data_IF_342265727799
#
_entry.id   IF_342265727799
#
_cell.length_a   1.000
_cell.length_b   1.000
_cell.length_c   1.000
_cell.angle_alpha   90.00
_cell.angle_beta   90.00
_cell.angle_gamma   90.00
#
_symmetry.space_group_name_H-M   'P 1'
#
loop_
_entity.id
_entity.type
_entity.pdbx_description
1 polymer ?
#
# COMPACT_ATOMS: atom_id res chain seq x y z
N UNK A 1 60.15 42.71 22.89
CA UNK A 1 60.66 42.07 21.82
C UNK A 1 59.67 41.15 20.60
N UNK A 2 59.67 41.29 19.77
CA UNK A 2 58.72 40.59 19.14
C UNK A 2 57.24 39.86 19.00
N UNK A 3 56.49 40.92 17.85
CA UNK A 3 55.27 40.71 17.75
C UNK A 3 55.16 39.50 16.67
N UNK A 4 53.99 38.86 16.39
CA UNK A 4 53.96 38.26 15.29
C UNK A 4 52.42 38.11 14.52
N UNK A 5 51.87 39.06 14.22
CA UNK A 5 50.81 38.78 13.12
C UNK A 5 50.89 37.73 12.04
N UNK A 6 49.86 37.06 11.99
CA UNK A 6 50.04 36.59 10.70
C UNK A 6 48.44 36.75 10.14
N UNK A 7 48.45 37.57 9.00
CA UNK A 7 47.15 38.07 7.74
C UNK A 7 47.19 36.75 7.02
N UNK A 8 46.26 36.52 5.73
CA UNK A 8 45.78 36.21 5.02
C UNK A 8 45.44 34.96 4.98
N UNK A 9 44.59 34.73 4.22
CA UNK A 9 43.81 35.19 2.59
C UNK A 9 41.95 34.72 2.80
N UNK A 10 41.42 35.70 2.07
CA UNK A 10 40.47 35.72 1.87
C UNK A 10 40.55 35.42 -0.34
N UNK A 11 40.03 34.18 -0.52
CA UNK A 11 39.84 33.91 -1.87
C UNK A 11 38.74 34.25 -2.40
N UNK A 12 38.50 35.49 -3.29
CA UNK A 12 37.11 36.15 -3.59
C UNK A 12 37.05 34.67 -5.17
N UNK A 13 35.47 34.38 -5.11
CA UNK A 13 35.30 33.38 -6.10
C UNK A 13 34.40 34.35 -7.16
N UNK A 14 35.14 34.50 -8.26
CA UNK A 14 34.01 35.15 -9.33
C UNK A 14 32.91 34.52 -9.43
N UNK A 15 31.92 34.88 -9.34
CA UNK A 15 30.45 34.50 -10.22
C UNK A 15 30.40 34.43 -11.56
N UNK A 16 30.75 34.46 -12.61
CA UNK A 16 30.64 34.76 -14.19
C UNK A 16 28.46 34.78 -14.13
N UNK A 17 28.15 35.86 -14.57
CA UNK A 17 27.08 35.84 -14.73
C UNK A 17 26.44 35.30 -16.37
N UNK A 18 26.04 34.01 -17.35
CA UNK A 18 25.82 33.60 -17.92
C UNK A 18 23.86 34.24 -18.31
N UNK A 19 24.25 35.04 -19.20
CA UNK A 19 23.16 35.74 -20.19
C UNK A 19 22.03 34.47 -20.36
N UNK A 20 21.12 34.61 -20.10
CA UNK A 20 19.83 33.74 -20.55
C UNK A 20 19.38 33.83 -21.82
N UNK A 21 19.15 33.36 -23.13
CA UNK A 21 18.63 33.47 -24.16
C UNK A 21 17.40 33.59 -24.31
N UNK A 22 17.19 34.77 -25.57
CA UNK A 22 15.89 35.08 -25.50
C UNK A 22 14.53 33.76 -26.74
N UNK A 23 14.04 33.81 -25.39
CA UNK A 23 12.53 32.61 -25.65
C UNK A 23 11.49 33.04 -26.75
N UNK A 24 11.69 32.00 -28.15
CA UNK A 24 10.59 32.41 -28.94
C UNK A 24 9.16 32.21 -28.51
N UNK A 25 8.44 32.92 -29.38
CA UNK A 25 7.02 32.85 -29.25
C UNK A 25 6.62 31.46 -29.78
N UNK A 26 5.76 30.71 -28.42
CA UNK A 26 4.71 29.69 -28.59
C UNK A 26 3.43 30.51 -29.87
N UNK A 27 3.32 29.38 -30.98
CA UNK A 27 2.31 29.39 -32.27
C UNK A 27 0.91 29.41 -31.13
N UNK A 28 0.07 29.71 -31.58
CA UNK A 28 -1.71 30.07 -30.97
C UNK A 28 -2.12 28.66 -31.23
N UNK A 29 -2.78 28.03 -30.81
CA UNK A 29 -3.64 26.93 -31.05
C UNK A 29 -5.20 27.75 -31.06
N UNK A 30 -5.63 27.23 -32.07
CA UNK A 30 -6.88 27.50 -32.44
C UNK A 30 -7.85 26.90 -31.47
N UNK A 31 -8.90 27.35 -31.03
CA UNK A 31 -9.92 26.35 -30.14
C UNK A 31 -10.78 25.72 -30.89
N UNK A 32 -10.91 24.91 -31.31
CA UNK A 32 -11.74 23.76 -31.97
C UNK A 32 -13.33 24.06 -31.18
N UNK A 33 -14.45 24.41 -31.84
CA UNK A 33 -15.82 24.39 -31.54
C UNK A 33 -16.10 22.92 -31.62
N UNK A 34 -16.59 22.44 -30.49
CA UNK A 34 -17.46 21.73 -30.11
C UNK A 34 -19.18 21.99 -30.14
N UNK A 35 -19.38 21.42 -31.05
CA UNK A 35 -21.14 21.36 -30.60
C UNK A 35 -22.09 20.56 -30.30
N UNK A 36 -22.73 20.85 -29.43
CA UNK A 36 -23.72 19.65 -28.46
C UNK A 36 -24.23 19.29 -28.98
N UNK A 37 -24.93 17.54 -29.28
CA UNK A 37 -26.14 17.30 -29.74
C UNK A 37 -26.74 17.33 -28.48
N UNK A 38 -28.09 17.79 -28.42
CA UNK A 38 -29.66 17.97 -28.44
C UNK A 38 -30.41 16.98 -27.69
N UNK A 39 -31.03 16.89 -26.32
CA UNK A 39 -32.11 16.51 -25.96
C UNK A 39 -32.62 15.61 -27.32
N UNK A 40 -33.45 14.35 -26.89
CA UNK A 40 -34.85 13.98 -27.40
C UNK A 40 -35.28 13.19 -26.57
N UNK A 41 -36.91 13.72 -26.28
CA UNK A 41 -37.57 13.51 -25.12
C UNK A 41 -38.18 11.78 -25.76
N UNK A 42 -38.69 11.19 -24.80
CA UNK A 42 -40.76 10.57 -24.79
C UNK A 42 -40.65 9.46 -26.34
N UNK A 43 -40.26 8.18 -25.41
CA UNK A 43 -41.85 7.39 -25.80
C UNK A 43 -42.39 6.38 -24.64
N UNK A 44 -43.18 6.68 -23.67
CA UNK A 44 -43.85 5.48 -22.91
C UNK A 44 -44.21 4.47 -24.19
N UNK A 45 -43.97 2.61 -23.58
CA UNK A 45 -44.82 2.00 -24.03
C UNK A 45 -45.77 1.17 -22.87
N UNK A 46 -46.57 1.29 -22.67
CA UNK A 46 -47.75 0.40 -21.95
C UNK A 46 -47.60 -0.81 -23.27
N UNK A 47 -47.66 -2.07 -23.02
CA UNK A 47 -48.02 -3.26 -22.95
C UNK A 47 -48.41 -4.46 -22.05
N UNK A 48 -49.66 -4.72 -21.47
CA UNK A 48 -50.16 -5.50 -20.65
C UNK A 48 -49.34 -7.12 -21.21
N UNK A 49 -48.95 -7.80 -20.04
CA UNK A 49 -49.45 -9.56 -20.36
C UNK A 49 -49.18 -9.80 -18.74
N UNK A 50 -50.50 -10.19 -18.07
CA UNK A 50 -50.67 -10.95 -17.10
C UNK A 50 -50.39 -12.75 -17.52
N UNK A 51 -49.39 -13.26 -16.86
CA UNK A 51 -49.48 -14.87 -16.73
C UNK A 51 -48.76 -15.45 -15.59
N UNK A 52 -49.91 -15.77 -14.29
CA UNK A 52 -49.52 -16.59 -13.74
C UNK A 52 -48.02 -17.10 -13.10
N UNK A 53 -47.79 -17.13 -11.78
CA UNK A 53 -46.98 -17.58 -11.53
C UNK A 53 -47.43 -17.65 -9.80
N UNK A 54 -47.82 -18.22 -9.30
CA UNK A 54 -48.02 -18.71 -7.98
C UNK A 54 -48.03 -19.70 -7.48
N UNK A 55 -46.55 -19.63 -6.54
CA UNK A 55 -45.39 -21.44 -6.12
C UNK A 55 -44.86 -21.41 -6.08
N UNK A 56 -43.74 -19.93 -5.24
CA UNK A 56 -42.42 -20.60 -4.98
C UNK A 56 -42.06 -19.69 -3.62
N UNK A 57 -43.15 -19.18 -2.95
CA UNK A 57 -43.06 -19.08 -1.27
C UNK A 57 -42.74 -19.79 -0.31
N UNK A 58 -41.85 -20.68 -0.12
CA UNK A 58 -41.76 -21.37 0.99
C UNK A 58 -40.21 -22.29 1.29
N UNK A 59 -38.62 -21.71 0.78
CA UNK A 59 -37.92 -22.41 0.70
C UNK A 59 -36.50 -21.41 0.92
N UNK A 60 -36.46 -20.19 1.04
CA UNK A 60 -35.17 -19.28 1.64
C UNK A 60 -34.92 -19.01 3.08
N UNK A 61 -36.08 -19.30 3.98
CA UNK A 61 -35.50 -19.11 5.70
C UNK A 61 -35.16 -20.68 6.27
N UNK A 62 -34.92 -21.52 5.88
CA UNK A 62 -34.21 -22.74 6.40
C UNK A 62 -32.41 -22.56 5.94
N UNK A 63 -32.36 -21.87 4.84
CA UNK A 63 -30.84 -21.86 4.93
C UNK A 63 -30.09 -20.97 5.51
N UNK A 64 -30.85 -20.41 6.24
CA UNK A 64 -30.09 -19.13 7.27
C UNK A 64 -29.63 -19.89 9.03
N UNK A 65 -30.89 -20.45 8.86
CA UNK A 65 -30.92 -21.22 10.42
C UNK A 65 -29.64 -22.50 10.60
N UNK A 66 -29.28 -22.79 9.62
CA UNK A 66 -28.51 -24.29 9.50
C UNK A 66 -27.04 -23.44 9.91
N UNK A 67 -26.84 -22.15 8.86
CA UNK A 67 -25.23 -21.57 9.32
C UNK A 67 -25.29 -20.91 10.58
N UNK A 68 -26.27 -20.15 11.09
CA UNK A 68 -26.15 -20.02 12.61
C UNK A 68 -25.72 -21.39 13.73
N UNK A 69 -26.20 -22.14 13.53
CA UNK A 69 -26.19 -23.39 14.48
C UNK A 69 -24.93 -23.80 14.42
N UNK A 70 -24.21 -24.03 12.87
CA UNK A 70 -22.56 -24.36 13.06
C UNK A 70 -21.50 -23.44 13.38
N UNK A 71 -21.70 -22.31 13.22
CA UNK A 71 -20.73 -21.29 13.64
C UNK A 71 -20.87 -21.34 15.40
N UNK A 72 -22.26 -22.05 15.92
CA UNK A 72 -22.14 -21.80 17.83
C UNK A 72 -21.41 -22.87 18.24
N UNK A 73 -21.75 -24.25 17.39
CA UNK A 73 -20.91 -25.46 17.95
C UNK A 73 -19.30 -25.69 17.46
N UNK A 74 -19.16 -24.93 16.81
CA UNK A 74 -17.27 -25.03 16.70
C UNK A 74 -16.91 -23.85 18.16
N UNK A 75 -17.54 -22.70 18.40
CA UNK A 75 -16.90 -22.03 19.89
C UNK A 75 -17.10 -22.81 21.01
N UNK A 76 -17.68 -23.88 20.87
CA UNK A 76 -18.01 -24.98 22.50
C UNK A 76 -16.89 -25.88 22.46
N UNK A 77 -16.59 -26.18 20.87
CA UNK A 77 -15.19 -27.66 21.11
C UNK A 77 -13.86 -26.75 21.26
N UNK A 78 -13.69 -25.48 20.91
CA UNK A 78 -12.27 -25.13 21.24
C UNK A 78 -11.96 -25.18 22.92
N UNK A 79 -13.37 -24.92 23.60
CA UNK A 79 -13.34 -24.38 24.85
C UNK A 79 -13.43 -25.55 25.75
N UNK A 80 -12.89 -26.62 25.02
CA UNK A 80 -12.38 -27.74 25.84
C UNK A 80 -10.60 -27.95 26.08
N UNK A 81 -9.92 -27.71 25.38
CA UNK A 81 -8.59 -27.35 25.41
C UNK A 81 -8.13 -26.54 25.58
N UNK A 82 -8.73 -25.50 26.53
CA UNK A 82 -7.65 -24.06 27.25
C UNK A 82 -6.72 -24.30 28.26
N UNK A 83 -6.14 -25.21 28.78
CA UNK A 83 -5.67 -25.23 29.74
C UNK A 83 -4.26 -25.83 29.77
N UNK A 84 -4.14 -26.98 28.80
CA UNK A 84 -2.53 -27.41 29.10
C UNK A 84 -1.60 -26.28 28.49
N UNK A 85 -2.18 -25.02 27.61
CA UNK A 85 -1.02 -23.61 26.65
C UNK A 85 -0.59 -23.03 28.22
N UNK A 86 -1.25 -22.48 29.14
CA UNK A 86 -0.66 -21.52 30.44
C UNK A 86 0.79 -21.93 30.46
N UNK A 87 0.92 -23.27 31.16
CA UNK A 87 1.86 -23.52 31.88
C UNK A 87 3.48 -23.79 31.20
N UNK A 88 3.51 -22.95 29.99
CA UNK A 88 5.16 -22.77 29.17
C UNK A 88 5.25 -21.36 28.96
N UNK A 89 4.58 -20.59 29.80
CA UNK A 89 5.32 -19.40 29.71
C UNK A 89 5.53 -18.21 30.76
N UNK A 90 6.60 -19.12 31.79
CA UNK A 90 6.58 -18.87 32.97
C UNK A 90 8.13 -18.75 32.73
N UNK A 91 8.75 -19.05 31.72
CA UNK A 91 10.65 -18.63 31.36
C UNK A 91 10.49 -17.46 30.59
N UNK A 92 10.33 -16.35 31.56
CA UNK A 92 10.77 -14.90 31.45
C UNK A 92 12.36 -15.09 30.70
N UNK A 93 12.97 -15.69 29.96
CA UNK A 93 14.44 -15.54 29.26
C UNK A 93 14.16 -14.54 28.37
N UNK A 94 14.98 -13.72 28.64
CA UNK A 94 15.29 -12.60 28.17
C UNK A 94 15.28 -13.30 26.52
N UNK A 95 14.37 -12.68 25.57
CA UNK A 95 15.18 -13.12 24.30
C UNK A 95 15.97 -12.28 23.92
N UNK A 96 17.18 -12.71 23.72
CA UNK A 96 18.39 -12.03 23.24
C UNK A 96 18.45 -11.24 21.90
N UNK A 97 18.25 -10.39 22.21
CA UNK A 97 17.50 -8.90 20.93
C UNK A 97 19.14 -9.30 19.98
N UNK A 98 18.08 -10.32 18.52
CA UNK A 98 18.88 -10.82 17.64
C UNK A 98 19.57 -8.99 16.89
N UNK A 99 20.62 -9.27 16.36
CA UNK A 99 21.01 -7.83 16.30
C UNK A 99 20.44 -7.71 14.41
N UNK A 100 20.08 -6.67 14.46
CA UNK A 100 19.17 -5.87 13.43
C UNK A 100 19.73 -6.73 11.95
N UNK A 101 19.34 -7.42 11.20
CA UNK A 101 19.42 -7.88 10.04
C UNK A 101 19.74 -6.52 8.84
N UNK A 102 20.93 -6.43 8.52
CA UNK A 102 21.45 -6.07 6.38
C UNK A 102 19.74 -5.51 6.08
N UNK A 103 19.75 -4.61 5.27
CA UNK A 103 18.84 -4.47 4.19
C UNK A 103 19.60 -5.02 2.99
N UNK A 104 18.42 -5.75 2.12
CA UNK A 104 19.35 -5.60 1.27
C UNK A 104 19.51 -4.68 -0.12
N UNK A 105 18.69 -3.76 -0.08
CA UNK A 105 18.84 -2.74 -0.65
C UNK A 105 17.91 -1.43 -0.36
N UNK A 106 18.83 -0.42 -0.99
CA UNK A 106 17.64 1.12 -1.04
C UNK A 106 17.56 1.78 -2.10
N UNK A 107 16.44 1.64 -2.50
CA UNK A 107 16.04 2.45 -4.00
C UNK A 107 15.34 3.77 -3.89
N UNK A 108 15.79 4.84 -4.48
CA UNK A 108 15.47 6.38 -4.68
C UNK A 108 14.99 6.96 -5.61
N UNK A 109 15.38 6.09 -7.11
CA UNK A 109 15.55 6.63 -8.16
C UNK A 109 14.26 5.65 -9.17
N UNK A 110 14.15 4.49 -8.42
CA UNK A 110 13.19 3.39 -9.44
C UNK A 110 13.14 2.06 -8.74
N UNK A 111 12.01 1.61 -8.96
CA UNK A 111 11.63 0.30 -8.79
C UNK A 111 12.36 -0.68 -9.46
N UNK A 112 13.41 -1.49 -8.78
CA UNK A 112 14.34 -2.51 -9.31
C UNK A 112 14.03 -3.62 -9.79
N UNK A 113 12.70 -4.33 -9.52
CA UNK A 113 12.04 -5.36 -10.41
C UNK A 113 10.34 -5.00 -9.84
N UNK A 114 9.55 -5.81 -11.03
CA UNK A 114 8.45 -5.58 -10.95
C UNK A 114 7.64 -5.76 -9.73
N UNK A 115 6.85 -5.13 -8.73
CA UNK A 115 6.03 -4.77 -7.70
C UNK A 115 4.96 -4.96 -7.35
N UNK A 116 3.79 -5.80 -6.71
CA UNK A 116 2.48 -6.09 -6.48
C UNK A 116 2.40 -5.61 -4.93
N UNK A 117 1.44 -4.91 -5.02
CA UNK A 117 0.60 -4.54 -3.33
C UNK A 117 -0.54 -5.14 -3.58
N UNK A 118 -1.48 -6.27 -2.47
CA UNK A 118 -2.41 -6.48 -2.04
C UNK A 118 -3.27 -5.87 -1.40
N UNK A 119 -4.39 -5.14 -1.44
CA UNK A 119 -4.80 -4.01 -0.77
C UNK A 119 -6.68 -4.11 -0.84
N UNK A 120 -7.40 -3.83 0.29
CA UNK A 120 -8.80 -3.96 0.70
C UNK A 120 -9.52 -2.99 0.22
N UNK A 121 -9.26 -2.70 -1.06
CA UNK A 121 -9.76 -1.20 -1.70
C UNK A 121 -8.78 -0.75 -2.24
N UNK A 122 -9.27 0.35 -3.19
CA UNK A 122 -8.70 1.08 -3.97
C UNK A 122 -7.74 2.39 -3.33
N UNK A 123 -7.78 2.72 -1.79
CA UNK A 123 -7.16 3.25 -1.08
C UNK A 123 -6.28 2.84 -0.25
N UNK A 124 -5.33 2.94 0.28
CA UNK A 124 -3.84 2.60 1.07
C UNK A 124 -4.01 2.97 2.27
N UNK A 125 -4.16 2.01 2.70
CA UNK A 125 -4.10 2.58 4.46
C UNK A 125 -3.62 1.03 5.06
N UNK A 126 -2.04 2.35 5.50
CA UNK A 126 -1.25 1.96 6.63
C UNK A 126 -1.97 2.01 8.15
N UNK A 127 -2.03 0.85 9.09
CA UNK A 127 -2.22 0.28 9.98
C UNK A 127 -1.33 0.84 11.13
N UNK A 128 -1.39 1.64 12.22
CA UNK A 128 -0.73 1.75 13.02
C UNK A 128 -0.31 0.56 14.40
N UNK A 129 0.47 0.31 14.93
CA UNK A 129 1.17 -1.08 15.65
C UNK A 129 0.08 -0.62 16.60
N UNK A 130 0.16 0.46 17.94
CA UNK A 130 -0.30 0.53 19.20
C UNK A 130 -1.97 0.77 19.02
N UNK A 131 -1.95 1.44 18.04
CA UNK A 131 -3.80 1.54 17.51
C UNK A 131 -4.38 0.25 17.27
N UNK A 132 -3.37 -0.92 16.61
CA UNK A 132 -3.89 -2.09 16.31
C UNK A 132 -3.83 -2.73 17.83
N UNK A 133 -2.78 -2.85 18.34
CA UNK A 133 -2.79 -3.14 19.97
C UNK A 133 -3.61 -3.30 20.66
N UNK A 134 -3.96 -1.98 21.17
CA UNK A 134 -5.77 -1.38 21.72
C UNK A 134 -6.62 -1.95 21.36
N UNK A 135 -6.99 -2.66 19.50
CA UNK A 135 -7.69 -3.02 19.48
C UNK A 135 -7.91 -4.49 19.35
N UNK A 136 -6.74 -5.45 20.19
CA UNK A 136 -6.36 -6.87 20.17
C UNK A 136 -6.03 -7.43 18.56
N UNK A 137 -5.44 -6.52 17.59
CA UNK A 137 -5.11 -7.27 16.32
C UNK A 137 -3.52 -7.06 16.23
N UNK A 138 -3.25 -8.21 15.78
CA UNK A 138 -1.72 -8.53 15.62
C UNK A 138 -1.11 -7.74 13.97
N UNK A 139 -1.59 -7.13 12.89
CA UNK A 139 -1.57 -6.82 12.12
C UNK A 139 -1.32 -5.56 12.07
N UNK A 140 -0.12 -4.90 11.73
CA UNK A 140 0.17 -3.93 11.50
C UNK A 140 1.53 -3.42 10.54
N UNK A 141 1.60 -2.01 9.94
CA UNK A 141 2.21 -1.86 8.86
C UNK A 141 3.11 -1.00 8.99
N UNK A 142 3.37 -0.11 10.38
CA UNK A 142 3.90 0.76 11.11
C UNK A 142 4.13 1.32 12.13
N UNK A 143 5.27 1.56 12.73
CA UNK A 143 4.85 1.99 14.54
C UNK A 143 5.29 3.80 14.20
N UNK A 144 4.40 4.52 15.05
CA UNK A 144 4.54 6.29 14.87
C UNK A 144 5.96 6.07 15.86
N UNK A 145 6.49 7.30 15.69
CA UNK A 145 7.12 7.82 16.43
C UNK A 145 6.11 8.44 17.70
N UNK A 146 6.89 8.89 18.72
CA UNK A 146 6.62 9.70 19.96
C UNK A 146 5.70 11.13 20.23
N UNK A 147 5.84 11.63 18.52
CA UNK A 147 5.89 12.60 18.18
C UNK A 147 4.51 12.60 17.36
N UNK A 148 3.72 11.14 16.88
CA UNK A 148 2.82 10.96 16.49
C UNK A 148 2.99 10.84 14.69
N UNK A 149 4.33 10.51 14.38
CA UNK A 149 4.77 11.05 12.76
C UNK A 149 5.83 9.80 12.64
N UNK A 150 4.72 9.18 11.07
CA UNK A 150 5.86 8.56 10.17
C UNK A 150 7.16 8.99 10.03
N UNK A 151 8.55 8.39 10.87
CA UNK A 151 9.82 9.09 9.95
C UNK A 151 10.13 7.71 8.79
N UNK A 152 11.12 8.51 8.30
CA UNK A 152 12.11 7.81 7.33
C UNK A 152 12.58 6.87 8.19
N UNK A 153 13.22 5.76 7.37
CA UNK A 153 13.75 4.72 8.31
C UNK A 153 15.47 4.92 7.60
N UNK A 154 16.24 5.17 8.73
CA UNK A 154 17.49 5.56 8.80
C UNK A 154 18.65 4.46 8.20
N UNK A 155 19.71 4.31 8.13
CA UNK A 155 20.46 3.33 7.94
C UNK A 155 20.66 2.35 7.21
N UNK A 156 21.52 1.59 7.32
CA UNK A 156 21.35 0.18 6.54
C UNK A 156 20.95 -1.03 6.81
N UNK A 157 19.78 -0.76 7.96
CA UNK A 157 19.62 -2.04 8.76
C UNK A 157 18.10 -1.99 9.22
N UNK A 158 17.62 -3.50 9.06
CA UNK A 158 16.17 -3.42 9.06
C UNK A 158 15.88 -3.90 10.38
N UNK A 159 15.26 -2.59 10.88
CA UNK A 159 14.74 -2.94 12.57
C UNK A 159 13.03 -3.05 12.62
N UNK A 160 12.19 -3.44 11.31
CA UNK A 160 10.80 -4.08 11.07
C UNK A 160 10.41 -2.92 10.63
N UNK A 161 8.41 -3.32 10.39
CA UNK A 161 7.97 -3.06 9.47
C UNK A 161 7.54 -1.62 9.66
N UNK A 162 7.85 -0.70 8.15
CA UNK A 162 7.64 0.84 8.54
C UNK A 162 7.44 1.50 6.50
N UNK A 163 5.99 1.02 6.24
CA UNK A 163 5.71 1.17 5.40
C UNK A 163 5.06 0.62 4.56
N UNK A 164 4.21 0.84 3.11
CA UNK A 164 3.84 -0.15 2.11
C UNK A 164 4.47 -1.57 1.96
N UNK A 165 4.16 -2.85 2.56
CA UNK A 165 4.41 -3.98 2.23
C UNK A 165 4.36 -4.82 0.55
N UNK A 166 5.13 -4.74 -0.27
CA UNK A 166 5.16 -5.43 -1.75
C UNK A 166 5.93 -5.99 -1.81
N UNK A 167 5.53 -7.11 -3.33
CA UNK A 167 6.36 -8.14 -3.19
C UNK A 167 6.57 -8.37 -4.84
N UNK A 168 7.39 -9.14 -5.20
CA UNK A 168 7.79 -9.80 -6.91
C UNK A 168 7.08 -10.81 -6.99
N UNK A 169 6.46 -10.70 -7.79
CA UNK A 169 5.90 -11.95 -8.62
C UNK A 169 6.66 -13.60 -8.35
N UNK A 170 5.71 -13.98 -7.10
CA UNK A 170 6.67 -15.49 -6.68
C UNK A 170 5.39 -16.22 -6.23
N UNK A 171 5.89 -17.38 -5.67
CA UNK A 171 4.60 -18.48 -5.09
C UNK A 171 3.96 -17.79 -3.65
N UNK A 172 4.79 -16.87 -3.12
CA UNK A 172 4.13 -16.35 -2.15
C UNK A 172 3.27 -15.62 -2.12
N UNK A 173 3.23 -14.62 -3.16
CA UNK A 173 2.73 -13.20 -3.43
C UNK A 173 1.16 -13.88 -3.81
N UNK A 174 1.30 -15.17 -4.81
CA UNK A 174 0.29 -15.88 -5.53
C UNK A 174 -0.66 -16.62 -4.06
N UNK A 175 0.18 -17.16 -3.38
CA UNK A 175 -0.75 -18.03 -1.97
C UNK A 175 -1.27 -16.77 -1.40
N UNK A 176 -0.84 -15.55 -1.38
CA UNK A 176 -1.36 -14.06 -0.55
C UNK A 176 -2.73 -13.56 -1.42
N UNK A 177 -2.47 -13.39 -2.26
CA UNK A 177 -3.57 -12.93 -3.29
C UNK A 177 -4.76 -13.83 -3.36
N UNK A 178 -4.25 -15.47 -3.32
CA UNK A 178 -5.67 -16.16 -3.13
C UNK A 178 -6.22 -16.54 -2.23
N UNK A 179 -5.60 -16.11 -1.11
CA UNK A 179 -6.08 -16.24 0.74
C UNK A 179 -7.07 -14.98 1.00
N UNK A 180 -6.27 -14.12 -0.22
CA UNK A 180 -6.76 -12.66 0.12
C UNK A 180 -8.39 -12.62 -0.15
N UNK A 181 -9.34 -12.39 1.10
CA UNK A 181 -11.30 -12.99 0.76
C UNK A 181 -11.80 -11.50 1.26
N UNK A 182 -11.36 -10.47 0.10
CA UNK A 182 -12.33 -9.74 0.12
C UNK A 182 -13.14 -9.11 -0.90
N UNK A 183 -14.01 -9.07 -1.30
CA UNK A 183 -14.89 -8.75 -2.50
C UNK A 183 -14.23 -7.54 -2.98
N UNK A 184 -13.82 -6.63 -1.86
CA UNK A 184 -13.11 -5.11 -2.49
C UNK A 184 -11.79 -4.88 -2.85
N UNK A 185 -11.19 -6.72 -2.74
CA UNK A 185 -9.68 -7.07 -3.17
C UNK A 185 -9.64 -5.91 -4.61
N UNK A 186 -8.04 -5.27 -4.60
CA UNK A 186 -7.54 -4.77 -5.41
C UNK A 186 -5.68 -4.60 -4.92
N UNK A 187 -5.14 -5.53 -6.27
CA UNK A 187 -3.91 -5.38 -6.54
C UNK A 187 -3.33 -4.76 -7.64
N UNK A 188 -2.23 -3.32 -6.48
CA UNK A 188 -1.64 -2.66 -7.32
C UNK A 188 -0.23 -3.15 -7.92
N UNK A 189 -0.23 -3.05 -9.01
CA UNK A 189 1.50 -3.67 -9.87
C UNK A 189 1.85 -2.43 -10.15
N UNK A 190 3.00 -2.70 -10.14
CA UNK A 190 4.24 -1.64 -10.54
C UNK A 190 5.28 -2.09 -11.01
N UNK A 191 5.24 -1.64 -12.65
CA UNK A 191 6.43 -2.22 -13.18
C UNK A 191 7.67 -1.50 -12.63
N UNK A 192 8.17 -2.58 -13.27
CA UNK A 192 10.05 -2.41 -12.80
C UNK A 192 10.36 -0.78 -14.21
N UNK A 193 11.37 -0.26 -12.77
CA UNK A 193 11.61 1.10 -13.28
C UNK A 193 11.05 2.36 -13.43
N UNK A 194 9.86 1.76 -12.45
CA UNK A 194 9.04 3.35 -11.96
C UNK A 194 10.15 4.11 -11.02
N UNK A 195 9.48 4.96 -11.86
CA UNK A 195 10.69 6.54 -11.03
C UNK A 195 10.09 6.69 -9.77
N UNK A 196 10.99 6.75 -8.65
CA UNK A 196 10.54 7.60 -7.18
C UNK A 196 10.53 8.74 -7.09
N UNK A 197 11.29 9.45 -8.35
CA UNK A 197 11.94 10.73 -8.12
C UNK A 197 10.86 12.03 -7.61
N UNK A 198 11.06 12.94 -6.71
CA UNK A 198 10.39 14.19 -6.61
C UNK A 198 8.48 13.46 -5.89
N UNK A 199 8.98 11.69 -5.74
CA UNK A 199 7.47 11.58 -5.06
C UNK A 199 7.28 11.23 -3.40
N UNK A 200 8.76 11.98 -2.77
CA UNK A 200 8.92 12.03 -1.48
C UNK A 200 8.96 10.60 -0.55
N UNK A 201 9.39 9.52 -1.98
CA UNK A 201 9.17 7.95 -1.71
C UNK A 201 10.39 7.61 -1.76
N UNK A 202 10.27 6.22 -0.69
CA UNK A 202 11.99 5.40 -0.51
C UNK A 202 11.64 3.75 -0.78
N UNK A 203 12.08 3.11 -1.81
CA UNK A 203 11.33 1.81 -1.87
C UNK A 203 12.59 0.58 -1.10
N UNK A 204 12.58 0.42 0.15
CA UNK A 204 13.42 -0.83 0.88
C UNK A 204 13.04 -1.88 0.69
N UNK A 205 13.82 -2.42 0.77
CA UNK A 205 14.34 -4.77 0.25
C UNK A 205 14.57 -4.97 1.71
N UNK A 206 13.51 -5.14 2.22
CA UNK A 206 14.00 -5.58 3.81
C UNK A 206 14.72 -7.17 4.27
N UNK A 207 14.11 -7.72 3.48
CA UNK A 207 14.50 -9.14 3.59
C UNK A 207 13.74 -10.16 2.67
N UNK A 208 14.65 -11.21 1.92
CA UNK A 208 13.92 -12.42 1.02
C UNK A 208 13.56 -11.51 0.08
N UNK A 209 11.98 -11.75 -0.27
CA UNK A 209 11.20 -11.21 -1.55
C UNK A 209 10.85 -9.81 -0.70
N UNK A 210 10.46 -9.29 0.16
CA UNK A 210 9.85 -8.37 1.18
C UNK A 210 10.30 -6.51 0.88
N UNK A 211 9.62 -5.93 0.25
CA UNK A 211 10.05 -4.70 -0.24
C UNK A 211 8.97 -3.62 0.63
N UNK A 212 9.44 -2.77 0.78
CA UNK A 212 8.85 -1.30 1.49
C UNK A 212 8.94 -0.05 1.29
N UNK A 213 7.42 0.17 0.41
CA UNK A 213 7.39 1.61 0.00
C UNK A 213 7.39 2.59 1.07
N UNK A 214 8.11 3.40 1.60
CA UNK A 214 8.25 4.32 2.86
C UNK A 214 8.27 5.93 2.41
N UNK A 215 8.41 6.54 3.18
CA UNK A 215 8.50 8.10 3.19
C UNK A 215 10.15 8.40 3.29
N UNK A 216 10.47 9.75 2.33
CA UNK A 216 11.86 10.39 2.57
C UNK A 216 11.76 11.36 3.93
N UNK A 217 10.42 11.42 4.36
CA UNK A 217 10.84 12.78 5.38
C UNK A 217 9.89 12.87 6.37
N UNK A 218 9.68 13.26 7.77
CA UNK A 218 8.50 12.75 8.45
C UNK A 218 7.58 13.48 8.74
N UNK A 219 6.14 12.50 8.42
CA UNK A 219 4.96 13.29 7.92
C UNK A 219 4.00 12.42 8.50
N UNK A 220 2.83 12.85 8.66
CA UNK A 220 1.65 12.29 9.47
C UNK A 220 1.21 10.98 8.34
N UNK A 221 0.29 9.87 9.67
CA UNK A 221 0.34 9.01 8.59
C UNK A 221 -1.00 8.73 7.71
N UNK A 222 -1.57 9.92 8.02
CA UNK A 222 -2.86 10.42 6.67
C UNK A 222 -2.22 10.53 5.35
N UNK A 223 -1.57 11.75 5.62
CA UNK A 223 -0.70 11.99 4.66
C UNK A 223 0.33 10.80 3.69
N UNK A 224 1.07 10.52 4.79
CA UNK A 224 1.72 9.13 3.82
C UNK A 224 0.61 8.52 3.25
N UNK A 225 -0.56 7.65 3.95
CA UNK A 225 -1.67 7.05 3.01
C UNK A 225 -1.94 7.52 2.01
N UNK A 226 -2.44 9.04 1.61
CA UNK A 226 -2.63 10.03 0.68
C UNK A 226 -1.44 9.49 0.07
N UNK A 227 -0.35 9.91 -0.31
CA UNK A 227 0.70 10.18 -0.64
C UNK A 227 0.90 8.40 -1.57
N UNK A 228 0.54 7.64 -0.86
CA UNK A 228 0.93 6.22 -1.43
C UNK A 228 -0.12 6.00 -2.19
N UNK A 229 -1.27 6.44 -2.02
CA UNK A 229 -2.71 5.86 -2.71
C UNK A 229 -2.54 6.90 -3.76
N UNK A 230 -2.21 8.05 -3.62
CA UNK A 230 -1.93 8.86 -4.88
C UNK A 230 -0.61 8.38 -5.59
N UNK A 231 0.47 8.15 -5.48
CA UNK A 231 1.42 7.51 -5.98
C UNK A 231 0.97 6.08 -6.80
N UNK A 232 0.25 5.22 -6.23
CA UNK A 232 -0.27 3.66 -6.94
C UNK A 232 -0.98 3.72 -7.71
N UNK A 233 -2.06 4.99 -7.76
CA UNK A 233 -3.24 5.11 -8.55
C UNK A 233 -2.51 5.93 -9.72
N UNK A 234 -1.59 6.56 -9.59
CA UNK A 234 -0.99 7.30 -10.47
C UNK A 234 0.27 6.89 -11.70
N UNK A 235 1.03 5.95 -10.75
CA UNK A 235 1.84 4.97 -12.02
C UNK A 235 1.51 3.99 -11.71
N UNK A 236 1.19 2.91 -11.33
CA UNK A 236 0.94 1.72 -11.42
C UNK A 236 -0.54 1.03 -11.86
N UNK A 237 -1.04 0.45 -12.10
CA UNK A 237 -2.12 -0.32 -12.64
C UNK A 237 -2.61 -1.02 -11.60
N UNK A 238 -4.26 -0.77 -11.60
CA UNK A 238 -5.04 -1.53 -10.80
C UNK A 238 -5.77 -2.75 -10.83
N UNK A 239 -5.83 -3.68 -10.68
CA UNK A 239 -6.34 -5.04 -10.64
C UNK A 239 -7.33 -5.67 -9.85
N UNK A 240 -8.28 -5.27 -10.03
CA UNK A 240 -9.93 -7.21 -9.57
C UNK A 240 -8.56 -8.14 -9.51
N UNK A 241 -8.98 -9.15 -8.20
CA UNK A 241 -8.07 -10.20 -8.25
C UNK A 241 -8.03 -11.12 -9.16
N UNK A 242 -9.56 -11.35 -10.12
CA UNK A 242 -9.72 -12.12 -11.16
C UNK A 242 -8.99 -11.74 -12.07
N UNK A 243 -8.74 -10.59 -12.40
CA UNK A 243 -7.89 -10.56 -13.48
C UNK A 243 -6.24 -10.42 -12.88
N UNK A 244 -6.04 -10.43 -11.95
CA UNK A 244 -4.40 -11.15 -11.69
C UNK A 244 -4.44 -12.15 -11.56
N UNK A 245 -5.21 -12.98 -11.41
CA UNK A 245 -5.06 -14.90 -11.61
C UNK A 245 -5.44 -14.82 -12.65
N UNK A 246 -6.16 -14.52 -13.52
CA UNK A 246 -6.67 -14.68 -14.80
C UNK A 246 -4.73 -14.57 -15.68
N UNK A 247 -4.33 -13.11 -15.60
CA UNK A 247 -3.12 -13.45 -16.01
C UNK A 247 -1.51 -13.53 -15.63
N UNK A 248 -1.37 -14.22 -14.14
CA UNK A 248 -0.39 -14.24 -13.39
C UNK A 248 -0.10 -15.35 -13.09
N UNK A 249 -1.88 -15.89 -12.40
CA UNK A 249 -1.44 -17.94 -12.10
C UNK A 249 -0.82 -18.34 -12.66
N UNK A 250 -0.77 -18.35 -13.92
CA UNK A 250 -0.52 -19.78 -14.90
C UNK A 250 0.81 -19.32 -15.37
N UNK A 251 1.60 -18.21 -15.06
CA UNK A 251 2.93 -18.29 -14.88
C UNK A 251 4.09 -18.73 -13.62
N UNK A 252 3.49 -19.56 -13.25
CA UNK A 252 4.49 -20.41 -11.79
C UNK A 252 4.26 -21.18 -11.86
#
# INVERSE_FOLDING_TARGET
>A
MASSLRSGCTAARAVAAAASPLRAPLPLLRAASISSPTLLSRACIHSTSAQRFSDAEGQEDRGQQRRKSNWANRRRQDNRGGDRRQQNNQGGGERQRREPAPLIGRYTDSFPVELFRVNGGDRIFLRDYHKQRSLGRNGFDITLGEDQLVHPRPGADYSGRNGLSMRPLNPVLTENVERFNSPSARIFRLPEGTSLEGSGLVLLHEHTDHYSLQTTESVTLEELNQRLTDFCTKVGELLTKEEWLERYASQQ
#
